data_IF_304645453151
#
_entry.id   IF_304645453151
#
_cell.length_a   1.000
_cell.length_b   1.000
_cell.length_c   1.000
_cell.angle_alpha   90.00
_cell.angle_beta   90.00
_cell.angle_gamma   90.00
#
_symmetry.space_group_name_H-M   'P 1'
#
loop_
_entity.id
_entity.type
_entity.pdbx_description
1 polymer ?
#
# COMPACT_ATOMS: atom_id res chain seq x y z
N UNK A 1 16.05 16.45 3.18
CA UNK A 1 16.23 14.99 3.25
C UNK A 1 16.17 14.42 4.96
N UNK A 2 17.11 14.28 5.52
CA UNK A 2 17.64 13.71 7.39
C UNK A 2 16.19 14.16 7.77
N UNK A 3 16.12 15.51 7.58
CA UNK A 3 14.90 15.71 9.06
C UNK A 3 13.63 14.88 8.09
N UNK A 4 13.05 15.14 6.90
CA UNK A 4 12.14 14.65 6.35
C UNK A 4 11.63 12.88 6.33
N UNK A 5 12.96 11.82 6.39
CA UNK A 5 13.35 10.56 6.76
C UNK A 5 12.72 10.62 8.22
N UNK A 6 13.17 11.30 9.34
CA UNK A 6 13.39 10.98 10.96
C UNK A 6 11.58 11.29 10.80
N UNK A 7 10.90 12.26 10.15
CA UNK A 7 9.61 12.42 9.90
C UNK A 7 8.76 11.23 9.56
N UNK A 8 8.90 10.82 8.08
CA UNK A 8 8.42 10.14 8.08
C UNK A 8 8.61 7.99 9.10
N UNK A 9 9.66 8.21 9.23
CA UNK A 9 9.96 7.18 10.68
C UNK A 9 9.52 7.30 11.29
N UNK A 10 9.49 8.64 12.34
CA UNK A 10 8.55 8.82 13.47
C UNK A 10 7.10 8.53 13.08
N UNK A 11 6.68 8.98 12.39
CA UNK A 11 5.07 8.30 12.52
C UNK A 11 4.97 6.95 12.00
N UNK A 12 5.85 6.20 11.43
CA UNK A 12 5.70 4.68 10.90
C UNK A 12 6.08 4.18 12.62
N UNK A 13 6.88 4.80 13.31
CA UNK A 13 7.24 4.26 14.49
C UNK A 13 5.95 4.29 15.52
N UNK A 14 4.95 5.60 15.32
CA UNK A 14 3.77 6.20 15.88
C UNK A 14 2.69 4.86 15.58
N UNK A 15 2.69 5.15 14.28
CA UNK A 15 1.20 4.24 13.87
C UNK A 15 1.70 2.31 13.82
N UNK A 16 2.86 2.29 14.29
CA UNK A 16 2.99 0.55 14.86
C UNK A 16 3.32 0.28 16.35
N UNK A 17 3.23 1.91 17.09
CA UNK A 17 2.93 1.77 18.53
C UNK A 17 1.62 1.68 18.67
N UNK A 18 0.68 2.66 18.03
CA UNK A 18 -0.61 2.93 18.29
C UNK A 18 -1.40 1.24 17.35
N UNK A 19 -0.80 0.55 16.26
CA UNK A 19 -1.51 -0.67 16.38
C UNK A 19 -1.28 -1.60 17.38
N UNK A 20 -0.16 -2.14 18.38
CA UNK A 20 0.06 -2.75 19.01
C UNK A 20 -0.56 -2.27 20.21
N UNK A 21 -1.14 -0.87 20.82
CA UNK A 21 -1.72 -0.62 21.95
C UNK A 21 -3.28 -0.58 21.54
N UNK A 22 -3.77 -0.73 20.36
CA UNK A 22 -5.33 -1.02 19.99
C UNK A 22 -5.37 -1.97 20.02
N UNK A 23 -4.51 -3.02 19.95
CA UNK A 23 -4.67 -4.18 19.35
C UNK A 23 -5.39 -4.38 18.10
N UNK A 24 -5.48 -3.60 16.84
CA UNK A 24 -5.98 -3.83 15.20
C UNK A 24 -5.23 -4.91 15.38
N UNK A 25 -6.36 -6.01 14.23
CA UNK A 25 -6.19 -6.96 13.13
C UNK A 25 -4.84 -5.96 12.29
N UNK A 26 -5.04 -5.00 12.25
CA UNK A 26 -4.26 -4.49 10.79
C UNK A 26 -2.96 -4.06 10.81
N UNK A 27 -1.93 -4.38 9.96
CA UNK A 27 -0.49 -4.33 10.18
C UNK A 27 -0.19 -3.30 10.12
N UNK A 28 0.73 -2.68 11.30
CA UNK A 28 1.23 -1.25 12.09
C UNK A 28 1.61 -0.47 10.68
N UNK A 29 2.17 -0.80 9.58
CA UNK A 29 2.26 -0.36 8.44
C UNK A 29 1.35 0.10 7.87
N UNK A 30 0.35 -0.03 7.92
CA UNK A 30 -1.25 0.26 7.22
C UNK A 30 -1.75 1.37 8.26
N UNK A 31 -1.67 1.29 9.17
CA UNK A 31 -1.65 2.47 10.22
C UNK A 31 -0.93 3.61 9.87
N UNK A 32 0.32 3.12 9.94
CA UNK A 32 1.22 4.08 9.33
C UNK A 32 0.67 5.00 8.11
N UNK A 33 0.21 4.18 7.62
CA UNK A 33 -0.01 4.99 6.28
C UNK A 33 -1.17 5.95 6.16
N UNK A 34 -2.04 5.36 6.85
CA UNK A 34 -3.53 5.86 7.15
C UNK A 34 -3.13 7.43 7.97
N UNK A 35 -2.40 7.07 8.80
CA UNK A 35 -2.01 8.15 9.92
C UNK A 35 -1.32 9.27 8.79
N UNK A 36 -0.36 8.96 8.21
CA UNK A 36 0.43 9.89 7.44
C UNK A 36 -0.84 10.63 6.57
N UNK A 37 -1.60 9.80 5.93
CA UNK A 37 -2.49 10.69 5.08
C UNK A 37 -3.80 11.45 5.57
N UNK A 38 -3.91 11.32 6.80
CA UNK A 38 -4.95 12.26 7.66
C UNK A 38 -3.65 13.56 8.38
N UNK A 39 -3.03 13.41 8.06
CA UNK A 39 -1.79 14.65 8.82
C UNK A 39 -1.56 15.52 7.54
N UNK A 40 -1.60 14.68 6.35
CA UNK A 40 -1.67 15.55 5.14
C UNK A 40 -2.95 16.33 4.41
N UNK A 41 -4.01 15.29 4.61
CA UNK A 41 -5.70 15.52 4.69
C UNK A 41 -5.85 16.74 5.30
N UNK A 42 -5.43 17.10 7.10
CA UNK A 42 -6.29 17.51 8.02
C UNK A 42 -5.22 18.84 7.72
N UNK A 43 -4.11 19.18 6.24
CA UNK A 43 -2.78 19.83 6.75
C UNK A 43 -2.08 19.85 7.59
N UNK A 44 -2.26 19.02 8.97
CA UNK A 44 -0.99 19.22 9.53
C UNK A 44 0.29 18.93 9.67
N UNK A 45 0.82 18.37 8.51
CA UNK A 45 1.85 18.13 7.78
C UNK A 45 1.40 18.74 6.53
N UNK A 46 2.66 19.23 5.93
CA UNK A 46 2.53 19.67 4.48
C UNK A 46 3.36 18.62 3.36
N UNK A 47 3.03 18.99 2.69
CA UNK A 47 3.35 17.66 1.67
C UNK A 47 5.04 18.17 1.11
N UNK A 48 5.48 19.50 1.21
CA UNK A 48 6.83 19.99 1.00
C UNK A 48 7.83 19.19 2.30
N UNK A 49 7.28 19.13 3.34
CA UNK A 49 8.00 18.71 4.17
C UNK A 49 8.71 16.64 4.51
N UNK A 50 8.15 16.42 3.40
CA UNK A 50 8.18 14.87 3.16
C UNK A 50 8.53 14.50 1.96
N UNK A 51 8.38 15.16 0.76
CA UNK A 51 8.05 14.96 -0.51
C UNK A 51 9.53 14.60 -1.26
N UNK A 52 10.74 15.25 -1.02
CA UNK A 52 12.22 14.68 -1.00
C UNK A 52 12.28 13.26 -0.98
N UNK A 53 12.51 13.15 0.83
CA UNK A 53 12.74 12.13 1.29
C UNK A 53 11.84 10.85 0.48
N UNK A 54 10.16 11.13 0.82
CA UNK A 54 9.09 10.33 -0.38
C UNK A 54 9.67 9.90 -1.66
N UNK A 55 9.93 10.89 -2.26
CA UNK A 55 10.33 10.47 -4.02
C UNK A 55 11.42 9.41 -3.73
N UNK A 56 12.61 9.68 -3.35
CA UNK A 56 13.68 8.98 -3.43
C UNK A 56 13.54 7.64 -2.74
N UNK A 57 12.51 7.08 -1.54
CA UNK A 57 12.22 5.92 -1.39
C UNK A 57 11.60 5.65 -2.52
N UNK A 58 10.47 5.76 -3.49
CA UNK A 58 9.67 5.57 -4.54
C UNK A 58 11.06 5.21 -5.64
N UNK A 59 11.77 6.03 -5.66
CA UNK A 59 12.68 5.58 -6.94
C UNK A 59 13.69 4.91 -6.18
N UNK A 60 13.73 4.29 -4.96
CA UNK A 60 14.98 3.17 -4.92
C UNK A 60 13.87 1.98 -4.06
N UNK A 61 12.68 1.90 -4.59
CA UNK A 61 11.39 1.17 -3.79
C UNK A 61 11.86 -0.04 -4.08
N UNK A 62 12.78 -0.29 -5.62
CA UNK A 62 13.10 -1.97 -5.72
C UNK A 62 14.32 -2.72 -4.89
N UNK A 63 14.73 -1.95 -4.34
CA UNK A 63 16.12 -2.10 -3.47
C UNK A 63 15.22 -2.30 -2.36
N UNK A 64 14.16 -1.94 -1.70
CA UNK A 64 13.60 -1.81 -0.46
C UNK A 64 12.77 -3.49 -0.82
N UNK A 65 12.22 -3.80 -1.96
CA UNK A 65 11.39 -4.78 -1.80
C UNK A 65 12.52 -6.04 -1.88
N UNK A 66 13.79 -5.95 -2.11
CA UNK A 66 14.53 -7.00 -2.42
C UNK A 66 14.88 -8.01 -0.91
N UNK A 67 15.14 -7.49 0.45
CA UNK A 67 14.98 -8.39 1.00
C UNK A 67 14.16 -8.99 1.06
N UNK A 68 12.78 -8.57 1.37
CA UNK A 68 11.70 -9.31 1.66
C UNK A 68 11.92 -10.64 0.42
N UNK A 69 11.91 -10.49 -0.70
CA UNK A 69 11.72 -11.06 -2.28
C UNK A 69 13.18 -12.22 -2.07
N UNK A 70 13.93 -12.00 -1.73
CA UNK A 70 15.39 -12.85 -1.66
C UNK A 70 14.76 -13.48 -0.29
N UNK A 71 14.40 -13.67 0.97
CA UNK A 71 13.75 -14.24 1.90
C UNK A 71 12.62 -15.81 1.65
N UNK A 72 12.20 -15.20 0.85
CA UNK A 72 11.01 -16.15 0.08
C UNK A 72 11.93 -18.01 -0.31
N UNK A 73 13.32 -17.32 -1.55
CA UNK A 73 14.39 -18.43 -1.57
C UNK A 73 14.53 -19.45 -0.33
N UNK A 74 14.20 -18.90 0.71
CA UNK A 74 14.60 -20.01 1.74
C UNK A 74 13.46 -20.85 1.53
N UNK A 75 12.64 -20.31 1.21
CA UNK A 75 11.12 -21.38 1.31
C UNK A 75 10.75 -22.29 0.34
N UNK A 76 11.95 -22.16 -1.17
CA UNK A 76 11.97 -22.56 -2.31
C UNK A 76 11.10 -24.02 -2.44
N UNK A 77 11.67 -24.64 -1.54
CA UNK A 77 10.97 -26.29 -1.62
C UNK A 77 9.53 -26.43 -1.34
N UNK A 78 8.76 -25.51 -0.71
CA UNK A 78 7.65 -25.65 -1.14
C UNK A 78 6.97 -24.79 -1.79
N UNK A 79 7.56 -23.71 -2.74
CA UNK A 79 6.88 -23.24 -3.84
C UNK A 79 7.33 -23.86 -5.03
N UNK A 80 8.25 -24.27 -5.27
CA UNK A 80 8.52 -25.15 -6.57
C UNK A 80 7.53 -26.17 -6.95
N UNK A 81 6.16 -26.64 -5.87
CA UNK A 81 5.34 -27.69 -6.62
C UNK A 81 4.37 -27.20 -6.96
N UNK A 82 4.27 -25.72 -6.40
CA UNK A 82 3.00 -25.44 -6.86
C UNK A 82 2.88 -23.87 -8.12
N UNK A 83 4.71 -23.35 -8.12
CA UNK A 83 4.79 -22.71 -9.05
C UNK A 83 4.08 -21.96 -9.96
N UNK A 84 3.31 -23.23 -10.70
CA UNK A 84 2.57 -23.07 -12.41
C UNK A 84 1.13 -22.82 -11.64
N UNK A 85 0.39 -22.84 -10.73
CA UNK A 85 -0.79 -22.95 -10.24
C UNK A 85 -1.00 -21.48 -9.34
N UNK A 86 0.16 -20.82 -8.49
CA UNK A 86 0.96 -19.72 -8.13
C UNK A 86 0.51 -18.93 -9.44
N UNK A 87 1.47 -18.75 -10.47
CA UNK A 87 1.33 -17.66 -11.60
C UNK A 87 0.23 -17.74 -12.22
N UNK A 88 -0.55 -18.82 -12.76
CA UNK A 88 -1.80 -18.79 -13.08
C UNK A 88 -2.66 -18.20 -12.25
N UNK A 89 -2.89 -18.52 -10.87
CA UNK A 89 -4.11 -17.63 -9.74
C UNK A 89 -3.61 -16.17 -9.93
N UNK A 90 -2.89 -15.92 -10.01
CA UNK A 90 -2.04 -14.41 -9.88
C UNK A 90 -2.41 -13.61 -11.16
N UNK A 91 -1.98 -14.47 -12.52
CA UNK A 91 -2.58 -13.88 -13.52
C UNK A 91 -4.16 -13.26 -13.87
N UNK A 92 -4.84 -14.57 -13.17
CA UNK A 92 -6.19 -14.93 -12.98
C UNK A 92 -6.88 -14.10 -12.84
N UNK A 93 -6.39 -13.67 -11.33
CA UNK A 93 -7.04 -13.11 -10.15
C UNK A 93 -6.84 -11.25 -10.39
N UNK A 94 -5.31 -11.30 -10.91
CA UNK A 94 -5.50 -9.56 -11.33
C UNK A 94 -6.18 -9.25 -12.54
N UNK A 95 -6.23 -9.55 -13.59
CA UNK A 95 -7.35 -9.53 -14.99
C UNK A 95 -9.09 -9.25 -14.41
N UNK A 96 -9.36 -10.83 -13.48
CA UNK A 96 -10.40 -10.79 -12.69
C UNK A 96 -10.93 -9.72 -11.84
N UNK A 97 -9.86 -9.57 -11.03
CA UNK A 97 -10.02 -7.88 -10.06
C UNK A 97 -9.94 -7.22 -10.81
N UNK A 98 -9.22 -6.73 -11.80
CA UNK A 98 -9.03 -5.51 -12.52
C UNK A 98 -10.87 -5.20 -13.43
N UNK A 99 -10.87 -5.98 -14.06
CA UNK A 99 -11.97 -6.32 -14.77
C UNK A 99 -13.72 -6.19 -13.90
N UNK A 100 -13.45 -6.68 -12.31
CA UNK A 100 -14.61 -6.67 -11.59
C UNK A 100 -14.36 -4.71 -11.34
N UNK A 101 -13.63 -4.53 -10.68
CA UNK A 101 -13.33 -3.04 -10.00
C UNK A 101 -13.63 -2.01 -11.12
N UNK A 102 -13.54 -2.46 -12.66
CA UNK A 102 -13.54 -1.64 -13.69
C UNK A 102 -15.13 -1.23 -14.17
N UNK A 103 -15.64 -2.43 -13.96
CA UNK A 103 -17.27 -2.37 -14.38
C UNK A 103 -17.82 -1.75 -13.29
N UNK A 104 -17.54 -1.91 -11.69
CA UNK A 104 -18.17 -1.56 -10.49
C UNK A 104 -18.13 -0.12 -10.74
N UNK A 105 -17.24 0.53 -11.35
CA UNK A 105 -16.44 2.18 -11.18
C UNK A 105 -17.81 2.95 -12.62
N UNK A 106 -17.56 1.82 -12.89
CA UNK A 106 -18.31 2.04 -14.47
C UNK A 106 -19.79 2.23 -14.02
N UNK A 107 -20.22 1.21 -13.61
CA UNK A 107 -21.77 1.16 -13.26
C UNK A 107 -21.84 2.18 -12.07
N UNK A 108 -20.97 3.01 -11.23
CA UNK A 108 -21.56 3.86 -9.86
C UNK A 108 -21.35 4.90 -11.23
N UNK A 109 -20.41 5.32 -12.18
CA UNK A 109 -20.38 6.56 -12.80
C UNK A 109 -22.22 6.47 -13.68
N UNK A 110 -22.20 5.43 -14.61
CA UNK A 110 -23.58 5.67 -15.08
C UNK A 110 -24.85 5.91 -14.14
N UNK A 111 -25.00 5.07 -12.94
CA UNK A 111 -26.06 5.41 -12.01
C UNK A 111 -25.56 7.09 -11.53
N UNK A 112 -24.85 7.36 -10.96
CA UNK A 112 -24.34 8.85 -10.87
C UNK A 112 -25.48 9.94 -12.09
N UNK A 113 -24.70 9.71 -13.21
CA UNK A 113 -25.23 10.41 -14.24
C UNK A 113 -26.67 10.35 -14.74
N UNK A 114 -27.34 8.73 -14.48
CA UNK A 114 -28.66 8.76 -14.68
C UNK A 114 -29.80 9.76 -13.29
N UNK A 115 -28.58 9.74 -12.32
CA UNK A 115 -29.31 10.71 -11.65
C UNK A 115 -29.00 12.17 -11.53
N UNK A 116 -28.17 12.66 -11.79
CA UNK A 116 -27.94 14.15 -12.34
C UNK A 116 -28.74 14.61 -13.71
N UNK A 117 -29.52 13.60 -14.45
CA UNK A 117 -30.31 14.07 -15.45
C UNK A 117 -31.58 13.75 -15.60
N UNK A 118 -32.56 13.25 -13.87
CA UNK A 118 -34.08 13.57 -13.74
C UNK A 118 -34.02 14.39 -12.77
#
# INVERSE_FOLDING_TARGET
MLREFMLIFTINYVGILLSKILHLPLPGTILSLLLLFLMLQFKVLKLEKIENAGNFLLLNMTIFFMPPTVKIIDSYELLEKDLFKIIVIIIVSTFLTMGITGKVVQLMIDLKERKEKK
#
